data_IF_523932604141
#
_entry.id   IF_523932604141
#
_cell.length_a   1.000
_cell.length_b   1.000
_cell.length_c   1.000
_cell.angle_alpha   90.00
_cell.angle_beta   90.00
_cell.angle_gamma   90.00
#
_symmetry.space_group_name_H-M   'P 1'
#
loop_
_entity.id
_entity.type
_entity.pdbx_description
1 polymer ?
#
# COMPACT_ATOMS: atom_id res chain seq x y z
N UNK A 1 8.05 21.17 57.39
CA UNK A 1 7.57 21.42 56.31
C UNK A 1 8.39 20.56 55.46
N UNK A 2 8.21 19.54 54.87
CA UNK A 2 9.04 18.87 53.79
C UNK A 2 8.46 18.85 52.65
N UNK A 3 8.43 19.14 51.42
CA UNK A 3 7.90 19.46 50.41
C UNK A 3 8.95 17.82 49.77
N UNK A 4 7.87 16.96 49.36
CA UNK A 4 8.31 15.55 48.75
C UNK A 4 8.27 16.33 47.47
N UNK A 5 9.69 16.39 46.84
CA UNK A 5 9.77 16.45 45.23
C UNK A 5 9.43 15.64 44.50
N UNK A 6 9.04 15.31 43.47
CA UNK A 6 8.41 14.00 42.02
C UNK A 6 8.67 15.21 41.09
N UNK A 7 9.00 14.50 39.65
CA UNK A 7 9.56 13.93 39.40
C UNK A 7 10.45 13.83 38.38
N UNK A 8 12.29 13.38 38.58
CA UNK A 8 13.03 13.94 37.70
C UNK A 8 12.87 12.63 36.57
N UNK A 9 12.55 11.35 36.71
CA UNK A 9 12.66 10.51 36.05
C UNK A 9 11.59 10.33 34.60
N UNK A 10 10.68 11.08 34.73
CA UNK A 10 9.92 11.28 33.39
C UNK A 10 10.15 11.85 32.19
N UNK A 11 11.06 12.77 32.32
CA UNK A 11 12.01 13.73 31.23
C UNK A 11 13.17 12.90 30.71
N UNK A 12 13.50 12.15 31.35
CA UNK A 12 14.39 11.08 30.40
C UNK A 12 14.24 10.02 29.52
N UNK A 13 12.93 9.58 29.81
CA UNK A 13 12.73 8.61 29.39
C UNK A 13 11.90 8.99 27.86
N UNK A 14 10.93 10.10 27.82
CA UNK A 14 11.14 11.02 26.34
C UNK A 14 11.90 10.98 25.47
N UNK A 15 13.05 11.71 25.95
CA UNK A 15 13.66 12.00 24.81
C UNK A 15 14.61 10.74 24.56
N UNK A 16 14.70 9.59 25.01
CA UNK A 16 15.11 8.62 24.30
C UNK A 16 14.32 8.01 23.26
N UNK A 17 13.14 7.87 23.41
CA UNK A 17 12.08 7.56 21.96
C UNK A 17 12.11 8.01 21.19
N UNK A 18 12.23 9.83 21.22
CA UNK A 18 12.81 10.89 20.34
C UNK A 18 13.45 10.36 18.99
N UNK A 19 15.00 10.17 20.26
CA UNK A 19 16.35 9.90 19.33
C UNK A 19 16.55 8.59 18.60
N UNK A 20 15.34 7.42 19.04
CA UNK A 20 15.53 6.47 18.48
C UNK A 20 14.38 6.44 17.08
N UNK A 21 13.84 7.06 17.29
CA UNK A 21 12.94 7.34 15.99
C UNK A 21 13.51 8.28 15.01
N UNK A 22 14.40 9.23 15.26
CA UNK A 22 15.28 10.10 14.66
C UNK A 22 16.72 8.71 14.03
N UNK A 23 16.83 8.26 14.51
CA UNK A 23 17.91 6.86 14.27
C UNK A 23 17.47 5.98 13.13
N UNK A 24 16.48 5.45 13.72
CA UNK A 24 16.13 3.77 13.09
C UNK A 24 15.22 4.59 11.92
N UNK A 25 14.26 5.82 11.69
CA UNK A 25 13.44 6.62 11.20
C UNK A 25 12.34 5.41 10.57
N UNK A 26 11.61 5.12 12.17
CA UNK A 26 10.47 4.28 12.01
C UNK A 26 9.48 4.74 11.19
N UNK A 27 8.80 5.14 10.25
CA UNK A 27 8.58 5.19 8.98
C UNK A 27 6.78 5.98 10.34
N UNK A 28 6.23 6.95 9.30
CA UNK A 28 5.01 7.72 10.22
C UNK A 28 4.30 6.39 10.36
N UNK A 29 3.46 7.07 11.92
CA UNK A 29 2.56 5.27 12.19
C UNK A 29 1.69 5.55 11.03
N UNK A 30 1.51 3.95 10.70
CA UNK A 30 0.49 3.30 9.66
C UNK A 30 -0.87 3.97 9.90
N UNK A 31 -1.42 4.62 9.06
CA UNK A 31 -2.72 5.28 8.72
C UNK A 31 -3.70 4.06 8.78
N UNK A 32 -4.20 4.10 10.01
CA UNK A 32 -5.64 2.97 9.78
C UNK A 32 -6.71 3.28 9.18
N UNK A 33 -7.26 2.32 8.34
CA UNK A 33 -8.29 2.57 7.67
C UNK A 33 -9.96 2.87 8.19
N UNK A 34 -10.52 4.10 8.26
CA UNK A 34 -11.71 4.32 9.11
C UNK A 34 -12.93 4.43 8.02
N UNK A 35 -12.99 4.05 7.09
CA UNK A 35 -13.56 3.67 5.91
C UNK A 35 -14.46 2.96 6.29
N UNK A 36 -15.96 2.35 5.96
CA UNK A 36 -16.21 1.32 5.80
C UNK A 36 -16.31 0.74 4.50
N UNK A 37 -16.37 -0.62 4.67
CA UNK A 37 -16.26 -1.54 3.00
C UNK A 37 -16.63 -0.71 1.92
N UNK A 38 -18.36 -0.36 2.61
CA UNK A 38 -19.18 -0.06 1.35
C UNK A 38 -18.71 1.36 1.07
N UNK A 39 -17.91 2.33 2.26
CA UNK A 39 -17.29 3.86 1.35
C UNK A 39 -16.25 3.56 0.38
N UNK A 40 -15.21 2.27 1.02
CA UNK A 40 -14.21 2.19 0.12
C UNK A 40 -14.41 1.36 -1.72
N UNK A 41 -15.86 0.31 -1.12
CA UNK A 41 -16.82 0.44 -2.26
C UNK A 41 -17.49 1.10 -3.74
N UNK A 42 -17.39 2.27 -3.12
CA UNK A 42 -18.42 3.12 -3.62
C UNK A 42 -17.05 3.92 -4.47
N UNK A 43 -15.98 4.06 -3.40
CA UNK A 43 -14.83 4.96 -4.31
C UNK A 43 -14.13 4.04 -5.42
N UNK A 44 -14.24 2.69 -5.16
CA UNK A 44 -13.60 1.72 -5.99
C UNK A 44 -14.31 1.88 -7.31
N UNK A 45 -15.63 2.25 -7.58
CA UNK A 45 -15.99 2.34 -8.57
C UNK A 45 -16.34 3.55 -9.82
N UNK A 46 -15.60 4.53 -8.47
CA UNK A 46 -15.28 6.09 -9.22
C UNK A 46 -13.87 5.81 -9.84
N UNK A 47 -13.09 4.35 -9.51
CA UNK A 47 -11.71 4.43 -10.12
C UNK A 47 -11.54 3.56 -11.40
N UNK A 48 -12.57 3.29 -11.70
CA UNK A 48 -13.06 2.62 -13.23
C UNK A 48 -12.92 1.06 -12.87
N UNK A 49 -13.66 0.35 -11.67
CA UNK A 49 -13.95 -0.73 -11.63
C UNK A 49 -13.52 -1.88 -11.42
N UNK A 50 -11.80 -2.09 -11.98
CA UNK A 50 -10.77 -2.82 -12.11
C UNK A 50 -10.00 -3.10 -10.81
N UNK A 51 -10.03 -4.15 -10.25
CA UNK A 51 -8.49 -4.43 -9.00
C UNK A 51 -8.02 -5.34 -10.29
N UNK A 52 -6.58 -4.71 -10.40
CA UNK A 52 -5.85 -5.77 -10.77
C UNK A 52 -4.93 -6.10 -9.84
N UNK A 53 -4.60 -7.36 -9.46
CA UNK A 53 -3.59 -8.37 -8.14
C UNK A 53 -3.10 -9.48 -8.76
N UNK A 54 -1.66 -9.47 -8.75
CA UNK A 54 -0.36 -10.41 -8.64
C UNK A 54 -0.37 -11.22 -7.58
N UNK A 55 -0.90 -12.40 -7.47
CA UNK A 55 -0.66 -13.52 -5.85
C UNK A 55 0.12 -14.59 -6.76
N UNK A 56 1.29 -14.49 -5.78
CA UNK A 56 2.45 -16.08 -5.68
C UNK A 56 1.11 -17.01 -5.56
N UNK A 57 1.78 -17.92 -6.48
CA UNK A 57 1.01 -19.56 -6.46
C UNK A 57 1.79 -20.22 -7.74
N UNK A 58 1.42 -21.71 -7.47
CA UNK A 58 2.35 -23.26 -8.14
C UNK A 58 1.13 -22.80 -9.47
N UNK A 59 -0.41 -22.77 -9.42
CA UNK A 59 -0.78 -23.13 -10.32
C UNK A 59 -1.96 -21.80 -10.49
N UNK A 60 -2.31 -21.47 -12.34
CA UNK A 60 -2.94 -20.41 -12.80
C UNK A 60 -4.03 -20.09 -12.16
N UNK A 61 -4.80 -21.22 -11.46
CA UNK A 61 -6.53 -21.43 -10.87
C UNK A 61 -6.39 -21.32 -9.31
N UNK A 62 -4.85 -21.04 -8.82
CA UNK A 62 -4.90 -21.66 -7.45
C UNK A 62 -5.96 -20.45 -6.63
N UNK A 63 -6.05 -19.64 -7.06
CA UNK A 63 -6.47 -18.30 -6.13
C UNK A 63 -8.02 -17.90 -7.22
N UNK A 64 -8.64 -18.99 -7.83
CA UNK A 64 -10.16 -18.74 -8.39
C UNK A 64 -10.90 -18.55 -7.64
N UNK A 65 -10.88 -18.75 -6.13
CA UNK A 65 -12.01 -19.19 -5.23
C UNK A 65 -12.12 -17.73 -4.36
N UNK A 66 -10.59 -17.16 -4.55
CA UNK A 66 -10.89 -15.39 -3.93
C UNK A 66 -11.27 -14.77 -5.45
N UNK A 67 -11.10 -14.88 -6.58
CA UNK A 67 -11.60 -14.19 -7.30
C UNK A 67 -12.86 -14.36 -7.57
N UNK A 68 -13.98 -15.34 -7.54
CA UNK A 68 -15.13 -16.20 -7.19
C UNK A 68 -15.70 -15.42 -6.20
N UNK A 69 -14.98 -15.26 -4.45
CA UNK A 69 -15.58 -14.81 -3.76
C UNK A 69 -15.63 -12.91 -3.67
N UNK A 70 -14.57 -12.47 -4.17
CA UNK A 70 -14.08 -11.23 -4.23
C UNK A 70 -15.19 -10.43 -5.03
N UNK A 71 -15.71 -11.12 -6.59
CA UNK A 71 -16.44 -10.43 -7.54
C UNK A 71 -17.96 -10.97 -6.76
N UNK A 72 -18.45 -12.03 -6.48
CA UNK A 72 -19.33 -11.71 -5.44
C UNK A 72 -19.79 -10.97 -4.74
N UNK A 73 -18.75 -10.85 -3.78
CA UNK A 73 -19.20 -9.47 -2.70
C UNK A 73 -19.24 -8.47 -3.54
N UNK A 74 -18.61 -7.60 -4.36
CA UNK A 74 -18.51 -6.83 -5.28
C UNK A 74 -19.01 -6.59 -7.09
N UNK A 75 -19.97 -6.78 -7.36
CA UNK A 75 -20.34 -7.76 -8.59
C UNK A 75 -19.68 -6.69 -10.12
N UNK A 76 -20.05 -5.54 -9.53
CA UNK A 76 -19.57 -4.08 -10.45
C UNK A 76 -17.90 -4.41 -10.98
N UNK A 77 -16.97 -4.73 -9.59
CA UNK A 77 -15.55 -4.42 -9.14
C UNK A 77 -15.38 -5.55 -10.29
N UNK A 78 -14.59 -6.00 -11.17
CA UNK A 78 -13.96 -7.14 -12.04
C UNK A 78 -12.61 -6.88 -10.99
N UNK A 79 -12.05 -8.61 -10.81
CA UNK A 79 -10.48 -8.64 -10.23
C UNK A 79 -9.82 -9.32 -11.19
N UNK A 80 -9.08 -8.63 -12.13
CA UNK A 80 -8.15 -8.86 -12.93
C UNK A 80 -6.63 -9.82 -12.56
N UNK A 81 -6.86 -10.85 -11.83
CA UNK A 81 -6.17 -11.97 -11.25
C UNK A 81 -5.22 -12.62 -11.86
N UNK A 82 -3.52 -12.64 -11.52
CA UNK A 82 -2.36 -12.94 -12.69
C UNK A 82 -2.30 -13.95 -11.35
N UNK A 83 -1.53 -15.41 -11.45
CA UNK A 83 -1.30 -16.06 -10.38
C UNK A 83 0.03 -16.59 -11.21
N UNK A 84 1.25 -16.45 -10.71
CA UNK A 84 2.43 -16.83 -10.82
C UNK A 84 3.32 -17.55 -9.88
N UNK A 85 5.00 -17.85 -10.23
CA UNK A 85 5.81 -17.59 -9.15
C UNK A 85 6.60 -16.71 -8.40
N UNK A 86 6.27 -16.14 -7.09
CA UNK A 86 7.03 -14.78 -7.00
C UNK A 86 8.39 -14.52 -7.46
N UNK A 87 9.07 -15.53 -7.70
CA UNK A 87 10.66 -15.13 -8.84
C UNK A 87 10.19 -14.84 -9.93
N UNK A 88 9.09 -14.98 -10.67
CA UNK A 88 9.01 -14.18 -11.99
C UNK A 88 7.99 -13.13 -11.74
N UNK A 89 6.73 -12.67 -10.92
CA UNK A 89 6.15 -11.33 -10.78
C UNK A 89 7.28 -10.89 -10.24
N UNK A 90 8.58 -11.05 -9.21
CA UNK A 90 9.29 -10.16 -8.79
C UNK A 90 9.86 -9.28 -10.30
N UNK A 91 10.88 -10.07 -10.96
CA UNK A 91 11.42 -10.07 -12.32
C UNK A 91 10.28 -9.48 -13.40
N UNK A 92 9.12 -10.14 -13.51
CA UNK A 92 8.25 -8.92 -14.09
C UNK A 92 7.80 -7.82 -13.84
N UNK A 93 7.81 -7.06 -12.28
CA UNK A 93 7.00 -6.08 -11.98
C UNK A 93 8.79 -4.97 -12.24
N UNK A 94 10.22 -5.52 -12.04
CA UNK A 94 11.45 -4.90 -12.37
C UNK A 94 11.13 -4.64 -14.13
N UNK A 95 10.92 -5.10 -14.99
CA UNK A 95 11.02 -5.43 -16.26
C UNK A 95 10.11 -4.29 -16.51
N UNK A 96 8.36 -4.30 -15.56
CA UNK A 96 7.72 -3.24 -16.19
C UNK A 96 8.13 -1.59 -15.72
N UNK A 97 8.35 -1.66 -14.82
CA UNK A 97 9.30 -0.48 -14.03
C UNK A 97 10.73 0.31 -15.26
N UNK A 98 11.34 -0.80 -15.38
CA UNK A 98 12.39 -0.94 -16.48
C UNK A 98 12.12 0.04 -17.97
N UNK A 99 10.82 -0.76 -18.03
CA UNK A 99 10.36 0.12 -19.23
C UNK A 99 9.01 1.05 -19.21
N UNK A 100 8.73 1.83 -18.15
CA UNK A 100 7.71 2.46 -18.05
C UNK A 100 6.30 2.29 -18.40
N UNK A 101 6.31 0.48 -17.82
CA UNK A 101 5.01 -0.10 -18.43
C UNK A 101 4.53 -0.34 -17.59
N UNK A 102 4.68 -0.08 -16.01
CA UNK A 102 3.41 -0.67 -14.97
C UNK A 102 2.17 -0.01 -15.60
N UNK A 103 1.47 -1.14 -14.63
CA UNK A 103 0.35 -1.24 -14.88
C UNK A 103 -0.01 -0.22 -13.49
N UNK A 104 -0.70 1.10 -13.88
CA UNK A 104 -1.12 2.40 -12.52
C UNK A 104 -2.02 2.76 -13.51
N UNK A 105 -3.13 3.31 -12.34
CA UNK A 105 -3.64 4.15 -12.95
C UNK A 105 -3.53 5.55 -13.68
N UNK A 106 -3.42 5.50 -15.24
CA UNK A 106 -2.84 6.65 -15.51
C UNK A 106 -3.92 7.92 -15.46
N UNK A 107 -4.94 7.67 -14.93
CA UNK A 107 -5.64 8.82 -14.84
C UNK A 107 -5.88 9.49 -14.24
N UNK A 108 -5.06 8.99 -12.62
CA UNK A 108 -5.31 9.76 -11.18
C UNK A 108 -3.61 10.17 -11.37
N UNK A 109 -2.72 10.25 -12.33
CA UNK A 109 -1.53 10.60 -12.29
C UNK A 109 -0.81 11.40 -13.77
N UNK A 110 -1.86 12.22 -13.92
CA UNK A 110 -1.50 12.70 -15.77
C UNK A 110 -0.43 13.83 -15.01
N UNK A 111 0.61 13.33 -16.19
CA UNK A 111 1.80 14.45 -16.19
C UNK A 111 2.75 14.28 -15.48
N UNK A 112 2.83 12.80 -14.51
CA UNK A 112 3.77 12.46 -13.49
C UNK A 112 4.42 11.39 -14.05
N UNK A 113 6.05 11.67 -13.97
CA UNK A 113 6.50 10.34 -14.20
C UNK A 113 6.61 9.32 -13.34
N UNK A 114 6.78 7.75 -13.85
CA UNK A 114 6.55 6.60 -12.91
C UNK A 114 7.61 6.47 -12.24
N UNK A 115 6.86 6.49 -10.92
CA UNK A 115 7.89 6.09 -9.75
C UNK A 115 9.29 5.06 -10.15
N UNK A 116 10.40 5.28 -9.90
CA UNK A 116 11.42 4.47 -10.55
C UNK A 116 12.40 3.73 -8.83
N UNK A 117 11.87 4.81 -8.20
CA UNK A 117 12.88 3.99 -6.65
C UNK A 117 11.94 3.92 -5.58
N UNK A 118 12.02 3.19 -4.51
CA UNK A 118 10.81 3.07 -3.33
C UNK A 118 11.37 4.28 -2.73
N UNK A 119 11.66 5.06 -2.31
CA UNK A 119 11.60 6.73 -2.40
C UNK A 119 10.58 7.15 -2.89
N UNK A 120 10.70 6.75 -4.10
CA UNK A 120 9.49 8.11 -4.99
C UNK A 120 8.18 7.79 -4.77
N UNK A 121 7.81 6.34 -4.47
CA UNK A 121 6.27 5.75 -3.74
C UNK A 121 6.37 6.27 -2.79
N UNK A 122 6.93 6.55 -1.71
CA UNK A 122 6.58 7.94 -0.76
C UNK A 122 6.35 8.79 -0.57
N UNK A 123 6.42 9.27 -1.81
CA UNK A 123 5.91 10.56 -2.12
C UNK A 123 4.74 11.06 -1.91
N UNK A 124 3.71 12.29 -1.32
CA UNK A 124 2.40 12.66 -1.11
C UNK A 124 2.06 12.39 -2.42
N UNK A 125 2.32 12.83 -3.52
CA UNK A 125 1.57 12.99 -4.91
C UNK A 125 1.23 11.37 -5.42
N UNK A 126 1.94 10.34 -4.98
CA UNK A 126 1.26 8.70 -4.91
C UNK A 126 0.30 8.05 -4.36
N UNK A 127 0.29 8.83 -2.70
CA UNK A 127 -0.26 8.60 -1.35
C UNK A 127 -2.11 8.52 -2.04
N UNK A 128 -2.35 7.28 -1.53
CA UNK A 128 -3.96 6.66 -2.61
C UNK A 128 -4.38 7.46 -3.77
N UNK A 129 -3.18 7.02 -4.86
CA UNK A 129 -3.27 7.05 -6.51
C UNK A 129 -2.47 5.94 -6.90
N UNK A 130 -1.47 5.67 -5.95
CA UNK A 130 -0.60 4.49 -7.11
C UNK A 130 -1.59 3.10 -6.23
N UNK A 131 -1.88 2.56 -7.27
CA UNK A 131 -2.32 1.08 -7.46
C UNK A 131 -1.20 0.32 -7.54
N UNK A 132 -0.32 -0.54 -6.35
CA UNK A 132 0.52 -1.18 -6.33
C UNK A 132 0.19 -2.41 -6.14
N UNK A 133 -0.67 -3.52 -7.21
CA UNK A 133 -1.62 -4.81 -6.71
C UNK A 133 -0.85 -5.73 -7.57
#
# INVERSE_FOLDING_TARGET
MRLVSLPSTLLLAANAAATYDALFHFGPTAQVETRSIDQIYKAALEEGGVVTTWFGGDEKNQEDAVKKAFETAFPVIKLNLTVDLSKYLDGNIDQQLANNNLIWNANKLKGKKAPAEYSDFLAPEYKGKLALT
#
